data_IF_719287932897
#
_entry.id   IF_719287932897
#
_cell.length_a   1.000
_cell.length_b   1.000
_cell.length_c   1.000
_cell.angle_alpha   90.00
_cell.angle_beta   90.00
_cell.angle_gamma   90.00
#
_symmetry.space_group_name_H-M   'P 1'
#
loop_
_entity.id
_entity.type
_entity.pdbx_description
1 polymer ?
#
# COMPACT_ATOMS: atom_id res chain seq x y z
N UNK A 1 -21.07 17.72 3.43
CA UNK A 1 -20.55 16.41 2.92
C UNK A 1 -21.63 15.42 3.26
N UNK A 2 -21.50 14.18 3.05
CA UNK A 2 -22.37 12.89 3.02
C UNK A 2 -21.13 11.88 3.13
N UNK A 3 -20.69 11.22 4.44
CA UNK A 3 -19.79 10.20 4.76
C UNK A 3 -20.48 8.67 4.18
N UNK A 4 -19.19 8.03 3.11
CA UNK A 4 -19.70 6.97 2.72
C UNK A 4 -19.46 5.44 4.29
N UNK A 5 -20.65 5.34 4.04
CA UNK A 5 -20.60 4.29 5.85
C UNK A 5 -21.33 3.14 4.98
N UNK A 6 -21.00 1.92 5.15
CA UNK A 6 -20.82 0.32 4.76
C UNK A 6 -21.67 0.40 5.33
N UNK A 7 -22.41 -0.83 5.06
CA UNK A 7 -23.94 -2.62 5.85
C UNK A 7 -22.72 -2.73 7.42
N UNK A 8 -21.58 -2.55 7.47
CA UNK A 8 -21.19 -2.70 8.84
C UNK A 8 -20.49 -1.38 9.39
N UNK A 9 -21.50 -0.62 9.10
CA UNK A 9 -21.19 0.75 10.22
C UNK A 9 -19.71 1.56 10.16
N UNK A 10 -18.68 1.05 8.95
CA UNK A 10 -17.55 1.29 8.97
C UNK A 10 -17.20 2.73 7.99
N UNK A 11 -17.10 3.65 8.60
CA UNK A 11 -17.05 4.90 7.84
C UNK A 11 -15.69 5.41 6.93
N UNK A 12 -15.81 5.56 5.60
CA UNK A 12 -14.70 5.57 4.65
C UNK A 12 -14.09 6.72 5.08
N UNK A 13 -12.53 7.00 5.03
CA UNK A 13 -12.13 7.92 5.17
C UNK A 13 -10.87 7.94 4.73
N UNK A 14 -10.56 6.71 3.52
CA UNK A 14 -9.08 6.81 3.18
C UNK A 14 -9.24 6.13 2.33
N UNK A 15 -8.71 7.29 0.48
CA UNK A 15 -8.53 6.63 -0.60
C UNK A 15 -7.53 6.32 -1.03
N UNK A 16 -6.48 5.14 -1.61
CA UNK A 16 -5.47 4.95 -2.42
C UNK A 16 -6.10 5.38 -3.74
N UNK A 17 -5.05 6.34 -4.41
CA UNK A 17 -5.61 6.20 -5.87
C UNK A 17 -3.84 5.71 -6.69
N UNK A 18 -4.01 4.25 -7.45
CA UNK A 18 -3.01 4.57 -8.53
C UNK A 18 -3.16 4.70 -9.40
N UNK A 19 -2.01 5.88 -9.79
CA UNK A 19 -2.08 6.59 -10.85
C UNK A 19 -1.05 6.33 -12.67
N UNK A 20 -0.55 4.91 -12.60
CA UNK A 20 -0.01 4.11 -13.29
C UNK A 20 0.00 2.30 -13.04
N UNK A 21 0.00 1.36 -13.74
CA UNK A 21 0.28 0.64 -13.46
C UNK A 21 1.61 -0.18 -14.20
N UNK A 22 2.48 0.14 -14.74
CA UNK A 22 3.72 0.43 -15.03
C UNK A 22 4.59 0.38 -13.58
N UNK A 23 5.78 -0.50 -13.53
CA UNK A 23 7.24 -0.43 -12.47
C UNK A 23 8.45 -0.54 -13.25
N UNK A 24 9.03 0.06 -12.74
CA UNK A 24 10.50 -0.18 -12.93
C UNK A 24 11.26 -1.73 -12.37
N UNK A 25 10.59 -2.32 -11.13
CA UNK A 25 10.68 -3.17 -10.87
C UNK A 25 10.00 -4.42 -11.42
N UNK A 26 10.39 -5.48 -10.85
CA UNK A 26 9.58 -6.99 -11.52
C UNK A 26 9.85 -7.92 -10.05
N UNK A 27 9.34 -7.78 -9.01
CA UNK A 27 9.41 -8.06 -8.22
C UNK A 27 8.53 -9.48 -7.69
N UNK A 28 8.77 -10.60 -7.60
CA UNK A 28 8.44 -12.34 -7.72
C UNK A 28 7.20 -12.22 -6.87
N UNK A 29 6.96 -11.40 -6.23
CA UNK A 29 5.73 -11.30 -5.35
C UNK A 29 4.67 -10.38 -5.81
N UNK A 30 4.87 -9.71 -6.95
CA UNK A 30 4.05 -8.69 -7.20
C UNK A 30 3.14 -8.30 -8.73
N UNK A 31 4.51 -8.88 -9.28
CA UNK A 31 4.15 -8.38 -10.92
C UNK A 31 4.11 -9.85 -11.63
N UNK A 32 3.46 -10.32 -12.25
CA UNK A 32 3.55 -11.31 -13.56
C UNK A 32 4.79 -11.40 -14.60
N UNK A 33 5.13 -12.55 -15.05
CA UNK A 33 6.04 -12.42 -16.41
C UNK A 33 5.38 -12.04 -17.40
N UNK A 34 4.31 -12.26 -17.85
CA UNK A 34 3.05 -11.91 -18.56
C UNK A 34 2.27 -10.88 -17.93
N UNK A 35 2.56 -9.44 -17.51
CA UNK A 35 2.10 -8.25 -16.83
C UNK A 35 1.78 -7.75 -18.55
N UNK A 36 0.09 -7.65 -18.40
CA UNK A 36 -0.30 -6.47 -19.37
C UNK A 36 -0.44 -5.37 -19.13
N UNK A 37 -0.25 -4.31 -19.68
CA UNK A 37 -0.07 -2.82 -19.14
C UNK A 37 -1.38 -2.13 -20.04
N UNK A 38 -1.46 -1.52 -19.65
CA UNK A 38 -2.90 -0.44 -19.80
C UNK A 38 -2.28 0.76 -21.29
N UNK A 39 -2.78 1.05 -21.78
CA UNK A 39 -2.41 1.98 -23.22
C UNK A 39 -2.99 3.47 -22.28
N UNK A 40 -2.22 4.30 -23.00
CA UNK A 40 -2.16 5.54 -22.17
C UNK A 40 -3.38 6.68 -22.21
N UNK A 41 -4.43 5.82 -23.22
CA UNK A 41 -6.12 6.20 -23.02
C UNK A 41 -6.82 5.75 -22.12
N UNK A 42 -6.31 4.30 -21.47
CA UNK A 42 -6.95 3.74 -20.63
C UNK A 42 -6.61 4.28 -18.84
N UNK A 43 -5.34 5.04 -19.15
CA UNK A 43 -5.26 5.66 -17.87
C UNK A 43 -6.13 6.56 -17.41
N UNK A 44 -6.01 7.00 -16.02
CA UNK A 44 -6.57 8.47 -15.61
C UNK A 44 -5.92 9.48 -16.01
N UNK A 45 -6.14 10.75 -16.43
CA UNK A 45 -5.16 11.81 -16.71
C UNK A 45 -5.10 12.28 -15.23
N UNK A 46 -4.65 13.40 -15.61
CA UNK A 46 -4.14 14.44 -14.00
C UNK A 46 -5.52 14.84 -13.81
N UNK A 47 -6.42 15.49 -14.69
CA UNK A 47 -7.64 15.77 -14.43
C UNK A 47 -8.81 15.37 -13.89
N UNK A 48 -8.36 13.65 -14.32
CA UNK A 48 -9.44 13.09 -13.84
C UNK A 48 -9.04 12.64 -12.16
N UNK A 49 -8.08 12.50 -12.22
CA UNK A 49 -7.44 12.43 -11.00
C UNK A 49 -8.19 13.35 -10.16
N UNK A 50 -7.41 14.60 -10.27
CA UNK A 50 -7.85 15.69 -9.68
C UNK A 50 -9.63 15.86 -9.30
N UNK A 51 -10.54 15.52 -9.84
CA UNK A 51 -12.00 15.50 -10.00
C UNK A 51 -12.50 14.81 -8.91
N UNK A 52 -11.66 13.11 -9.36
CA UNK A 52 -12.25 12.10 -8.68
C UNK A 52 -11.82 12.52 -6.98
N UNK A 53 -10.30 12.89 -6.72
CA UNK A 53 -10.40 13.04 -5.52
C UNK A 53 -10.85 14.20 -4.97
N UNK A 54 -10.78 15.36 -5.61
CA UNK A 54 -12.19 16.44 -5.31
C UNK A 54 -13.44 16.08 -4.66
N UNK A 55 -14.48 15.03 -5.49
CA UNK A 55 -15.41 14.80 -5.30
C UNK A 55 -15.23 13.96 -3.99
N UNK A 56 -14.42 12.83 -3.83
CA UNK A 56 -14.20 12.24 -3.06
C UNK A 56 -13.92 12.89 -1.16
N UNK A 57 -13.18 13.80 -1.34
CA UNK A 57 -12.64 14.55 -0.05
C UNK A 57 -13.86 15.95 -0.22
N UNK A 58 -14.54 16.39 -0.94
CA UNK A 58 -15.61 17.52 -0.22
C UNK A 58 -16.75 16.90 -0.39
N UNK A 59 -17.18 15.87 -1.12
CA UNK A 59 -18.59 15.52 -1.32
C UNK A 59 -18.56 14.19 0.19
N UNK A 60 -17.48 13.68 0.14
CA UNK A 60 -17.38 12.44 0.92
C UNK A 60 -16.69 12.27 2.11
N UNK A 61 -16.21 13.21 2.25
CA UNK A 61 -15.26 13.75 3.42
C UNK A 61 -13.92 12.61 3.46
N UNK A 62 -13.81 12.27 2.82
CA UNK A 62 -12.11 11.67 2.78
C UNK A 62 -10.88 12.34 3.38
N UNK A 63 -10.61 12.28 4.42
CA UNK A 63 -9.08 13.04 4.96
C UNK A 63 -8.08 11.89 4.90
N UNK A 64 -7.80 10.75 4.19
CA UNK A 64 -6.28 10.62 3.78
C UNK A 64 -6.39 9.99 2.78
N UNK A 65 -5.36 10.46 1.75
CA UNK A 65 -5.13 9.90 0.40
C UNK A 65 -3.62 9.35 0.18
N UNK A 66 -3.97 8.28 -0.45
CA UNK A 66 -1.84 7.71 -1.02
C UNK A 66 -1.93 7.44 -2.27
N UNK A 67 -1.53 8.24 -2.96
CA UNK A 67 -1.00 8.10 -4.65
C UNK A 67 0.03 6.53 -4.11
N UNK A 68 -0.29 5.71 -5.17
CA UNK A 68 0.37 4.56 -5.54
C UNK A 68 0.34 4.20 -7.14
N UNK A 69 0.62 2.82 -7.72
CA UNK A 69 0.54 2.96 -8.91
C UNK A 69 1.43 1.20 -8.99
N UNK A 70 1.60 0.88 -9.64
CA UNK A 70 2.62 0.07 -10.29
C UNK A 70 3.76 0.67 -9.34
N UNK A 71 4.74 1.44 -9.86
CA UNK A 71 5.62 2.63 -9.49
C UNK A 71 4.95 4.19 -9.83
N UNK A 72 4.58 4.98 -8.84
CA UNK A 72 3.77 5.91 -9.46
C UNK A 72 5.56 7.52 -9.82
N UNK A 73 6.55 6.98 -9.30
CA UNK A 73 7.53 7.96 -10.11
C UNK A 73 7.76 7.33 -11.71
N UNK A 74 7.00 6.45 -11.73
CA UNK A 74 7.25 5.94 -13.58
C UNK A 74 6.07 6.69 -14.70
N UNK A 75 5.59 8.07 -13.69
CA UNK A 75 4.75 8.81 -14.33
C UNK A 75 4.98 10.30 -14.49
N UNK A 76 5.49 10.87 -15.65
CA UNK A 76 6.19 12.02 -16.26
C UNK A 76 5.35 13.18 -14.98
N UNK A 77 4.09 13.25 -14.79
CA UNK A 77 3.58 14.56 -14.22
C UNK A 77 2.85 14.06 -12.71
N UNK A 78 3.73 13.23 -12.48
CA UNK A 78 3.42 12.37 -10.69
C UNK A 78 3.51 13.82 -9.55
N UNK A 79 4.50 14.91 -10.22
CA UNK A 79 4.88 16.09 -9.10
C UNK A 79 3.26 16.72 -9.03
N UNK A 80 2.98 17.14 -10.39
CA UNK A 80 1.94 17.94 -10.96
C UNK A 80 0.48 17.36 -10.24
N UNK A 81 0.41 16.13 -10.02
CA UNK A 81 -0.76 15.41 -9.50
C UNK A 81 -0.64 15.44 -7.62
N UNK A 82 0.65 15.35 -7.39
CA UNK A 82 0.72 15.61 -5.82
C UNK A 82 0.71 17.09 -5.55
N UNK A 83 1.13 17.92 -6.01
CA UNK A 83 0.78 19.35 -6.10
C UNK A 83 -1.04 19.30 -6.19
N UNK A 84 -1.54 18.67 -6.97
CA UNK A 84 -3.30 19.14 -7.17
C UNK A 84 -3.73 18.13 -6.13
N UNK A 85 -3.54 17.28 -5.44
CA UNK A 85 -4.27 16.82 -4.05
C UNK A 85 -4.11 17.54 -3.17
N UNK A 86 -2.66 17.85 -2.92
CA UNK A 86 -1.70 18.70 -1.65
C UNK A 86 -2.72 19.67 -1.40
N UNK A 87 -3.59 20.28 -2.24
CA UNK A 87 -4.17 21.56 -2.20
C UNK A 87 -5.60 21.00 -0.85
N UNK A 88 -5.76 19.67 -1.42
CA UNK A 88 -6.90 19.20 -1.28
C UNK A 88 -6.85 19.16 0.77
N UNK A 89 -7.90 19.09 1.63
CA UNK A 89 -8.11 19.18 3.09
C UNK A 89 -7.52 17.88 3.31
N UNK A 90 -6.70 17.18 3.21
CA UNK A 90 -5.85 15.59 3.54
C UNK A 90 -4.76 15.41 3.98
N UNK A 91 -4.19 14.18 4.42
CA UNK A 91 -3.31 13.39 4.70
C UNK A 91 -3.00 13.05 3.62
N UNK A 92 -1.92 13.43 2.80
CA UNK A 92 -1.46 13.38 1.48
C UNK A 92 -0.01 12.41 1.92
N UNK A 93 -0.29 11.00 1.06
CA UNK A 93 1.44 9.98 1.30
C UNK A 93 1.27 9.74 -0.06
N UNK A 94 2.73 9.06 -0.74
CA UNK A 94 3.24 8.39 -1.64
C UNK A 94 3.68 6.97 -1.08
N UNK A 95 3.26 5.70 -2.12
CA UNK A 95 3.97 4.54 -1.74
C UNK A 95 5.08 4.61 -3.23
N UNK A 96 6.36 3.70 -2.90
CA UNK A 96 7.04 4.32 -3.77
C UNK A 96 8.33 2.80 -3.71
N UNK A 97 8.82 2.30 -4.63
CA UNK A 97 10.37 1.36 -4.80
C UNK A 97 11.66 2.09 -4.14
N UNK A 98 11.47 3.67 -4.40
CA UNK A 98 12.29 4.26 -3.94
C UNK A 98 13.36 4.51 -5.21
N UNK A 99 13.41 3.41 -6.28
CA UNK A 99 14.33 4.01 -7.05
C UNK A 99 15.01 4.98 -8.00
N UNK A 100 13.37 5.73 -8.47
CA UNK A 100 13.79 6.95 -8.95
C UNK A 100 13.76 8.34 -7.79
N UNK A 101 13.27 7.88 -7.08
CA UNK A 101 13.30 8.95 -5.43
C UNK A 101 14.27 10.55 -6.12
N UNK A 102 15.14 10.05 -5.98
CA UNK A 102 16.07 11.35 -6.39
C UNK A 102 15.72 11.88 -7.23
N UNK A 103 15.21 11.61 -8.66
CA UNK A 103 14.83 12.72 -9.58
C UNK A 103 13.65 13.75 -9.12
N UNK A 104 12.92 13.51 -8.72
CA UNK A 104 11.61 14.15 -7.93
C UNK A 104 11.45 14.56 -6.40
N UNK A 105 12.95 14.47 -5.06
CA UNK A 105 12.42 14.03 -4.15
C UNK A 105 11.96 15.47 -3.63
N UNK A 106 12.87 16.25 -4.27
CA UNK A 106 12.97 17.61 -3.78
C UNK A 106 11.58 18.42 -4.37
N UNK A 107 10.92 17.99 -5.44
CA UNK A 107 10.20 18.54 -6.34
C UNK A 107 8.42 18.20 -5.50
N UNK A 108 8.75 16.96 -4.97
CA UNK A 108 7.84 16.10 -4.23
C UNK A 108 7.49 16.92 -2.87
N UNK A 109 8.34 17.49 -2.27
CA UNK A 109 8.75 17.63 -1.03
C UNK A 109 8.21 20.00 -1.25
N UNK A 110 8.61 19.84 -2.13
CA UNK A 110 7.93 21.56 -2.59
C UNK A 110 6.44 21.36 -2.95
N UNK A 111 5.97 20.47 -3.66
CA UNK A 111 4.41 20.44 -3.76
C UNK A 111 3.79 19.72 -2.74
N UNK A 112 4.24 19.41 -1.23
CA UNK A 112 3.76 19.52 -0.32
C UNK A 112 3.44 17.98 0.09
N UNK A 113 4.18 17.03 -0.57
CA UNK A 113 4.43 15.61 0.41
C UNK A 113 5.28 15.25 1.32
N UNK A 114 4.45 15.03 2.51
CA UNK A 114 5.05 14.88 3.92
C UNK A 114 5.35 13.58 4.37
N UNK A 115 4.78 12.67 3.52
CA UNK A 115 5.24 11.42 4.03
C UNK A 115 5.31 10.28 2.93
N UNK A 116 6.36 9.58 2.96
CA UNK A 116 6.76 8.75 1.76
C UNK A 116 6.38 6.94 2.23
N UNK A 117 5.87 5.89 1.88
CA UNK A 117 5.73 4.56 2.17
C UNK A 117 6.58 3.92 1.24
N UNK A 118 8.00 3.44 1.73
CA UNK A 118 9.22 3.19 0.57
C UNK A 118 9.36 1.11 1.19
N UNK A 119 8.75 0.76 -0.04
CA UNK A 119 8.92 -0.17 -0.05
C UNK A 119 10.40 -0.96 -0.27
N UNK A 120 10.83 -2.03 1.02
CA UNK A 120 12.51 -2.83 1.06
C UNK A 120 11.93 -3.61 1.63
N UNK A 121 12.68 -4.57 0.94
CA UNK A 121 12.14 -6.10 1.45
C UNK A 121 13.62 -7.03 1.88
N UNK A 122 14.68 -5.92 2.02
CA UNK A 122 15.76 -6.76 2.05
C UNK A 122 17.56 -5.56 2.27
N UNK A 123 18.43 -5.53 3.08
CA UNK A 123 19.24 -4.85 3.10
C UNK A 123 20.68 -5.60 2.37
N UNK A 124 20.43 -6.34 1.64
CA UNK A 124 21.09 -7.34 1.19
C UNK A 124 21.17 -6.99 -0.60
N UNK A 125 22.21 -7.08 -1.18
CA UNK A 125 21.94 -6.91 -2.65
C UNK A 125 21.56 -7.72 -3.36
N UNK A 126 21.95 -8.98 -3.20
CA UNK A 126 21.99 -10.16 -3.83
C UNK A 126 20.12 -10.26 -3.86
N UNK A 127 19.98 -10.13 -2.88
CA UNK A 127 18.41 -10.83 -2.46
C UNK A 127 17.66 -9.64 -3.18
N UNK A 128 18.01 -9.11 -3.01
CA UNK A 128 17.38 -7.64 -3.74
C UNK A 128 17.43 -7.48 -5.00
N UNK A 129 18.78 -8.21 -5.89
CA UNK A 129 18.37 -8.48 -7.49
C UNK A 129 17.32 -9.89 -7.70
N UNK A 130 17.42 -10.36 -6.80
CA UNK A 130 16.89 -11.56 -6.59
C UNK A 130 15.27 -11.55 -6.83
N UNK A 131 14.85 -10.66 -5.80
CA UNK A 131 13.33 -10.30 -5.46
C UNK A 131 12.70 -9.87 -6.21
N UNK A 132 13.43 -8.56 -7.06
CA UNK A 132 13.08 -7.47 -7.88
C UNK A 132 13.32 -7.37 -9.28
N UNK A 133 14.21 -8.62 -9.67
CA UNK A 133 14.97 -8.96 -10.66
C UNK A 133 15.38 -7.75 -11.42
N UNK A 134 16.28 -6.46 -10.69
CA UNK A 134 16.48 -5.76 -10.93
C UNK A 134 17.75 -5.21 -9.95
N UNK A 135 18.71 -4.34 -10.62
CA UNK A 135 19.78 -3.84 -9.83
C UNK A 135 18.95 -2.37 -9.22
N UNK A 136 19.89 -1.75 -8.63
CA UNK A 136 19.61 -0.56 -8.01
C UNK A 136 19.32 -0.36 -6.19
N UNK A 137 20.09 -1.15 -5.64
CA UNK A 137 19.84 -1.63 -3.98
C UNK A 137 20.64 -0.30 -3.42
N UNK A 138 21.95 0.01 -4.06
CA UNK A 138 22.67 0.79 -3.03
C UNK A 138 21.58 2.34 -3.45
N UNK A 139 21.39 2.39 -4.53
CA UNK A 139 20.56 3.20 -5.09
C UNK A 139 19.09 3.80 -3.86
N UNK A 140 18.37 2.77 -3.91
CA UNK A 140 17.22 2.87 -3.03
C UNK A 140 17.35 2.92 -1.39
N UNK A 141 18.63 2.31 -1.09
CA UNK A 141 19.09 2.89 0.11
C UNK A 141 19.86 4.33 0.28
N UNK A 142 20.41 4.62 -0.76
CA UNK A 142 21.01 6.08 -0.67
C UNK A 142 19.46 7.45 -0.62
N UNK A 143 18.55 6.71 -1.53
CA UNK A 143 16.93 7.66 -1.65
C UNK A 143 16.46 7.49 -0.26
N UNK A 144 16.48 6.33 0.32
CA UNK A 144 15.72 6.82 1.80
C UNK A 144 16.69 7.62 2.83
N UNK A 145 17.61 7.08 2.99
CA UNK A 145 18.50 8.29 3.96
C UNK A 145 18.20 9.52 3.16
N UNK A 146 18.57 10.03 1.86
CA UNK A 146 17.88 11.14 1.71
C UNK A 146 16.52 11.91 2.10
N UNK A 147 15.63 10.82 1.75
CA UNK A 147 14.20 11.41 2.03
C UNK A 147 13.99 11.49 3.71
N UNK A 148 14.82 11.15 4.68
CA UNK A 148 15.00 10.76 6.18
C UNK A 148 15.85 12.43 6.30
N UNK A 149 16.88 12.65 6.16
CA UNK A 149 17.67 14.32 5.95
C UNK A 149 16.59 15.03 5.50
N UNK A 150 16.10 15.20 4.48
CA UNK A 150 14.94 16.00 4.22
C UNK A 150 13.71 16.38 5.30
N UNK A 151 13.40 15.30 6.00
CA UNK A 151 12.63 15.47 7.15
C UNK A 151 11.28 15.08 6.69
N UNK A 152 11.29 14.26 5.83
CA UNK A 152 10.26 13.35 4.97
C UNK A 152 9.66 11.99 6.02
N UNK A 153 8.62 12.21 6.88
CA UNK A 153 7.81 10.98 7.04
C UNK A 153 8.25 10.11 6.99
N UNK A 154 9.13 9.26 6.70
CA UNK A 154 9.96 7.60 5.67
C UNK A 154 8.84 6.49 6.69
N UNK A 155 7.91 5.40 5.99
CA UNK A 155 7.74 4.06 6.42
C UNK A 155 8.05 3.21 5.43
N UNK A 156 9.12 2.29 6.50
CA UNK A 156 9.62 1.37 5.20
C UNK A 156 8.87 0.20 5.56
N UNK A 157 8.37 -0.81 4.53
CA UNK A 157 7.46 -1.62 4.12
C UNK A 157 8.36 -2.86 3.68
N UNK A 158 8.34 -3.82 4.38
CA UNK A 158 8.86 -5.17 3.92
C UNK A 158 7.74 -6.31 4.27
N UNK A 159 7.67 -7.09 3.03
CA UNK A 159 6.76 -8.24 3.28
C UNK A 159 7.58 -9.41 3.37
N UNK A 160 7.41 -9.80 5.07
CA UNK A 160 8.09 -10.79 4.91
C UNK A 160 7.91 -12.10 4.92
N UNK A 161 8.63 -13.26 4.46
CA UNK A 161 8.60 -14.32 3.34
C UNK A 161 9.53 -15.49 4.71
N UNK A 162 9.01 -16.32 5.09
CA UNK A 162 9.68 -17.38 5.24
C UNK A 162 10.18 -18.07 4.80
N UNK A 163 11.84 -18.49 4.84
CA UNK A 163 13.06 -19.11 3.98
C UNK A 163 13.40 -17.84 2.97
N UNK A 164 13.37 -16.74 3.29
CA UNK A 164 13.63 -15.72 2.23
C UNK A 164 13.88 -14.29 2.55
N UNK A 165 13.62 -13.78 3.78
CA UNK A 165 14.09 -12.40 4.34
C UNK A 165 13.65 -12.62 5.58
N UNK A 166 13.26 -13.21 6.28
CA UNK A 166 12.52 -12.97 7.77
C UNK A 166 13.94 -12.98 8.76
N UNK A 167 15.30 -13.53 8.03
CA UNK A 167 16.35 -13.30 8.90
C UNK A 167 17.39 -12.06 9.22
N UNK A 168 16.33 -10.58 8.15
CA UNK A 168 16.76 -9.27 8.46
C UNK A 168 15.57 -8.52 9.47
N UNK A 169 14.97 -8.94 10.53
CA UNK A 169 13.44 -8.76 10.73
C UNK A 169 14.21 -7.27 11.97
N UNK A 170 15.48 -8.47 12.71
CA UNK A 170 16.00 -7.38 13.78
C UNK A 170 16.58 -6.57 12.93
N UNK A 171 17.46 -6.87 12.30
CA UNK A 171 18.34 -5.65 10.94
C UNK A 171 17.17 -3.83 11.00
N UNK A 172 16.18 -4.58 10.53
CA UNK A 172 15.07 -3.59 10.15
C UNK A 172 14.76 -2.52 11.61
N UNK A 173 14.45 -3.53 12.58
CA UNK A 173 14.04 -2.93 13.94
C UNK A 173 14.97 -2.28 14.25
N UNK A 174 16.68 -2.13 14.52
CA UNK A 174 17.79 -1.90 14.72
C UNK A 174 17.99 -0.39 13.57
N UNK A 175 17.21 -0.46 12.62
CA UNK A 175 17.15 0.97 11.83
C UNK A 175 16.61 1.90 12.60
N UNK A 176 15.33 1.72 13.52
CA UNK A 176 14.61 2.40 14.41
C UNK A 176 15.45 3.42 15.42
N UNK A 177 16.83 2.86 15.86
CA UNK A 177 17.58 3.00 17.02
C UNK A 177 17.62 4.49 17.01
N UNK A 178 18.33 4.88 16.30
CA UNK A 178 18.71 6.61 15.84
C UNK A 178 18.13 7.16 14.97
N UNK A 179 17.07 6.79 14.44
CA UNK A 179 16.51 7.18 13.42
C UNK A 179 14.95 6.93 13.47
N UNK A 180 14.40 8.77 12.76
CA UNK A 180 13.00 8.78 13.38
C UNK A 180 11.96 7.90 12.30
N UNK A 181 12.51 6.59 11.73
CA UNK A 181 11.32 5.74 10.93
C UNK A 181 10.54 5.26 11.59
N UNK A 182 9.62 4.65 10.74
CA UNK A 182 8.52 3.89 11.16
C UNK A 182 8.61 1.85 10.25
N UNK A 183 9.21 1.01 11.06
CA UNK A 183 9.12 0.39 9.95
C UNK A 183 8.10 -0.71 9.86
N UNK A 184 7.53 -1.39 8.84
CA UNK A 184 6.03 -1.67 9.22
C UNK A 184 6.49 -3.89 8.31
N UNK A 185 6.28 -4.87 9.13
CA UNK A 185 6.36 -5.99 8.29
C UNK A 185 5.21 -6.48 8.08
N UNK A 186 5.14 -6.99 6.96
CA UNK A 186 3.93 -6.90 6.34
C UNK A 186 3.74 -8.64 6.02
N UNK A 187 2.73 -9.37 6.72
CA UNK A 187 2.73 -11.02 6.47
C UNK A 187 2.24 -11.14 4.56
N UNK A 188 2.66 -12.29 4.52
CA UNK A 188 2.78 -12.49 2.67
C UNK A 188 1.71 -12.90 2.71
N UNK A 189 0.71 -12.05 1.43
CA UNK A 189 -0.56 -12.66 1.30
C UNK A 189 -0.45 -12.84 0.40
N UNK A 190 -1.55 -13.84 -0.18
CA UNK A 190 -2.54 -14.39 -1.49
C UNK A 190 -2.34 -13.93 -2.39
N UNK A 191 -1.97 -13.57 -3.93
CA UNK A 191 -2.10 -13.05 -4.89
C UNK A 191 -2.01 -13.84 -6.41
N UNK A 192 -2.47 -13.46 -7.26
CA UNK A 192 -2.60 -14.28 -8.77
C UNK A 192 -0.77 -13.78 -8.84
N UNK A 193 -0.14 -15.16 -9.64
CA UNK A 193 1.14 -14.94 -9.76
C UNK A 193 1.64 -15.27 -8.88
N UNK A 194 2.02 -15.11 -7.48
CA UNK A 194 2.82 -15.00 -6.53
C UNK A 194 3.28 -15.91 -5.54
N UNK A 195 2.60 -17.38 -6.37
CA UNK A 195 3.21 -18.79 -5.85
C UNK A 195 3.07 -18.96 -4.01
N UNK A 196 2.04 -18.17 -3.73
CA UNK A 196 2.01 -18.10 -2.21
C UNK A 196 1.56 -19.30 -1.91
N UNK A 197 1.84 -19.70 -0.64
CA UNK A 197 1.65 -21.16 0.41
C UNK A 197 1.79 -20.57 2.04
N UNK A 198 0.98 -21.23 2.86
CA UNK A 198 1.08 -20.90 4.08
C UNK A 198 2.28 -20.94 4.66
N UNK A 199 2.70 -22.10 4.42
CA UNK A 199 4.37 -22.38 4.66
C UNK A 199 5.06 -21.17 4.37
N UNK A 200 4.99 -20.19 4.28
CA UNK A 200 6.07 -19.13 3.37
C UNK A 200 5.42 -17.98 4.18
N UNK A 201 4.07 -17.70 5.04
CA UNK A 201 3.70 -16.74 5.97
C UNK A 201 4.58 -16.86 7.34
N UNK A 202 5.46 -15.85 7.28
CA UNK A 202 6.48 -15.69 8.84
C UNK A 202 5.40 -14.88 9.36
N UNK A 203 4.12 -15.29 10.72
CA UNK A 203 3.06 -14.95 11.09
C UNK A 203 3.64 -13.90 11.91
N UNK A 204 2.21 -13.01 12.65
CA UNK A 204 2.25 -11.86 13.46
C UNK A 204 3.33 -12.28 14.87
N UNK A 205 2.85 -13.22 15.03
CA UNK A 205 3.17 -13.89 16.21
C UNK A 205 4.28 -14.12 16.44
N UNK A 206 4.74 -15.19 15.23
CA UNK A 206 6.32 -15.44 15.19
C UNK A 206 7.14 -13.64 15.13
N UNK A 207 7.12 -13.06 14.07
CA UNK A 207 7.38 -11.57 13.94
C UNK A 207 7.83 -11.25 15.59
N UNK A 208 7.46 -10.72 16.39
CA UNK A 208 6.77 -10.22 17.42
C UNK A 208 7.52 -11.79 18.16
N UNK A 209 7.38 -12.52 18.27
CA UNK A 209 8.47 -13.48 19.47
C UNK A 209 9.63 -13.20 18.96
N UNK A 210 10.12 -12.96 17.69
CA UNK A 210 11.54 -12.55 17.32
C UNK A 210 12.10 -11.70 18.20
N UNK A 211 11.33 -10.52 17.51
CA UNK A 211 11.67 -9.00 18.13
C UNK A 211 11.86 -8.72 19.56
N UNK A 212 10.57 -9.66 20.43
CA UNK A 212 10.80 -9.31 22.02
C UNK A 212 12.21 -10.20 22.42
N UNK A 213 12.74 -11.41 21.78
CA UNK A 213 13.27 -12.09 22.24
C UNK A 213 14.97 -11.60 22.64
N UNK A 214 15.24 -10.42 21.67
CA UNK A 214 16.04 -9.97 21.58
C UNK A 214 16.28 -8.27 22.09
N UNK A 215 14.76 -7.51 21.88
CA UNK A 215 14.94 -6.29 22.30
C UNK A 215 13.15 -6.33 23.43
N UNK A 216 13.55 -4.99 24.23
CA UNK A 216 12.45 -4.61 25.40
C UNK A 216 11.51 -3.75 24.27
N UNK A 217 9.90 -4.27 24.08
CA UNK A 217 9.37 -3.86 22.92
C UNK A 217 8.09 -3.00 24.10
N UNK A 218 7.60 -2.08 23.46
CA UNK A 218 6.42 -1.49 23.94
C UNK A 218 5.24 -1.18 23.10
N UNK A 219 3.96 -1.26 23.30
CA UNK A 219 2.80 -1.45 22.17
C UNK A 219 2.73 0.16 22.78
N UNK A 220 2.69 0.40 20.85
CA UNK A 220 2.31 2.05 21.05
C UNK A 220 0.32 2.13 21.09
N UNK A 221 -0.23 2.81 21.41
CA UNK A 221 -1.60 3.27 20.97
C UNK A 221 -2.03 3.59 19.14
N UNK A 222 -2.68 2.87 18.63
CA UNK A 222 -2.84 2.72 17.27
C UNK A 222 -4.32 3.77 17.44
N UNK A 223 -3.88 4.25 15.92
CA UNK A 223 -5.60 4.63 15.70
C UNK A 223 -6.46 3.56 15.66
N UNK A 224 -7.63 4.30 15.94
CA UNK A 224 -8.80 3.31 15.97
C UNK A 224 -8.92 2.23 14.51
N UNK A 225 -8.61 2.72 13.68
CA UNK A 225 -8.71 2.63 11.68
C UNK A 225 -7.18 1.93 11.16
N UNK A 226 -6.32 1.76 12.34
CA UNK A 226 -5.21 1.54 11.98
C UNK A 226 -5.33 0.20 11.46
N UNK A 227 -4.43 -0.26 10.13
CA UNK A 227 -4.48 -2.23 10.09
C UNK A 227 -3.33 -2.14 10.16
N UNK A 228 -2.41 -1.31 10.95
CA UNK A 228 -0.83 -2.15 11.57
C UNK A 228 -0.42 -2.00 13.31
N UNK A 229 -0.41 -2.94 13.61
CA UNK A 229 -0.10 -3.00 15.21
C UNK A 229 0.99 -1.95 15.45
N UNK A 230 0.96 -1.10 16.25
CA UNK A 230 2.72 -0.39 16.31
C UNK A 230 3.22 -0.62 17.58
N UNK A 231 4.92 -0.70 17.71
CA UNK A 231 5.69 -0.86 18.58
C UNK A 231 6.64 -0.14 18.76
N UNK A 232 7.59 0.21 19.52
CA UNK A 232 8.88 0.59 19.76
C UNK A 232 9.60 0.16 21.11
N UNK A 233 10.90 -0.31 20.49
CA UNK A 233 11.69 -0.43 21.45
C UNK A 233 12.14 0.53 22.35
N UNK A 234 12.38 0.36 23.64
CA UNK A 234 12.41 1.09 24.77
C UNK A 234 13.32 1.95 24.54
N UNK A 235 13.31 3.56 24.42
CA UNK A 235 14.76 4.36 24.63
C UNK A 235 15.01 4.58 22.92
N UNK A 236 14.38 4.29 21.79
CA UNK A 236 15.01 4.14 20.41
C UNK A 236 13.82 5.47 19.81
N UNK A 237 14.47 5.93 18.72
CA UNK A 237 13.46 7.50 18.47
C UNK A 237 12.54 6.55 17.08
N UNK A 238 12.36 5.82 16.63
CA UNK A 238 11.72 5.26 15.80
C UNK A 238 11.00 4.16 16.45
N UNK A 239 10.07 3.62 14.91
CA UNK A 239 8.85 2.47 15.81
C UNK A 239 8.74 1.15 14.63
N UNK A 240 8.25 0.42 15.24
CA UNK A 240 7.65 -0.86 14.16
C UNK A 240 6.33 -0.90 14.17
N UNK A 241 5.97 -1.59 13.38
CA UNK A 241 4.45 -2.38 13.17
C UNK A 241 4.31 -3.74 12.51
N UNK A 242 3.19 -4.22 12.56
CA UNK A 242 3.09 -5.71 11.69
C UNK A 242 1.77 -5.12 11.53
N UNK A 243 1.65 -5.24 10.12
CA UNK A 243 0.38 -5.97 9.43
C UNK A 243 -0.06 -7.47 9.48
N UNK A 244 -0.99 -7.86 10.32
CA UNK A 244 -1.50 -9.07 10.30
C UNK A 244 -2.35 -9.50 8.95
N UNK A 245 -1.88 -9.49 8.16
CA UNK A 245 -3.10 -9.43 6.99
C UNK A 245 -3.74 -10.77 6.67
N UNK A 246 -3.39 -11.81 7.29
CA UNK A 246 -3.67 -13.15 7.08
C UNK A 246 -4.03 -14.04 8.33
N UNK A 247 -2.81 -13.66 9.31
CA UNK A 247 -3.37 -14.43 11.05
C UNK A 247 -4.68 -13.96 11.73
N UNK A 248 -4.38 -12.14 11.66
CA UNK A 248 -5.49 -11.20 12.37
C UNK A 248 -5.74 -10.48 11.52
N UNK A 249 -7.15 -10.53 11.12
CA UNK A 249 -7.27 -9.39 9.82
C UNK A 249 -7.87 -8.31 10.67
N UNK A 250 -7.73 -7.21 9.77
CA UNK A 250 -8.07 -5.51 10.82
C UNK A 250 -9.33 -5.03 9.99
N UNK A 251 -10.52 -6.27 9.43
CA UNK A 251 -11.27 -5.85 8.48
C UNK A 251 -12.42 -4.75 9.09
N UNK A 252 -12.87 -5.34 10.45
CA UNK A 252 -13.65 -4.81 11.23
C UNK A 252 -13.48 -3.19 11.53
N UNK A 253 -12.55 -2.60 11.39
CA UNK A 253 -12.36 -1.09 11.39
C UNK A 253 -11.62 -0.20 9.85
N UNK A 254 -11.90 -1.60 9.22
CA UNK A 254 -11.22 -0.61 7.65
C UNK A 254 -11.95 0.24 7.08
N UNK A 255 -11.56 1.44 6.89
CA UNK A 255 -11.87 2.55 6.10
C UNK A 255 -11.82 2.82 4.78
N UNK A 256 -10.19 1.87 4.25
CA UNK A 256 -9.97 2.36 2.95
C UNK A 256 -11.09 2.05 1.88
N UNK A 257 -10.36 2.40 1.00
CA UNK A 257 -11.03 2.47 -0.65
C UNK A 257 -9.88 2.91 -1.57
N UNK A 258 -9.96 1.97 -3.24
CA UNK A 258 -9.23 2.41 -3.50
C UNK A 258 -9.80 2.78 -5.02
N UNK A 259 -8.69 3.54 -5.85
CA UNK A 259 -9.07 3.71 -7.29
C UNK A 259 -8.09 3.00 -8.14
N UNK A 260 -8.10 2.29 -9.25
CA UNK A 260 -7.22 1.55 -9.81
C UNK A 260 -6.72 2.88 -10.78
N UNK A 261 -5.43 2.23 -11.99
CA UNK A 261 -5.26 3.12 -12.90
C UNK A 261 -5.85 3.45 -13.86
N UNK A 262 -6.85 2.96 -14.20
CA UNK A 262 -7.95 2.93 -15.07
C UNK A 262 -9.64 2.90 -14.35
N UNK A 263 -9.06 3.93 -13.20
CA UNK A 263 -10.22 4.65 -12.52
C UNK A 263 -11.52 3.74 -12.21
N UNK A 264 -11.27 2.56 -12.04
CA UNK A 264 -12.28 1.69 -11.61
C UNK A 264 -12.00 1.66 -10.10
N UNK A 265 -13.20 1.40 -9.14
CA UNK A 265 -13.00 1.65 -7.31
C UNK A 265 -13.17 0.41 -7.06
N UNK A 266 -12.52 0.04 -6.18
CA UNK A 266 -12.31 -1.38 -5.30
C UNK A 266 -12.71 -0.98 -3.81
N UNK A 267 -13.59 -1.72 -3.34
CA UNK A 267 -13.99 -1.22 -2.15
C UNK A 267 -13.14 -2.57 -0.89
N UNK A 268 -12.59 -3.37 -1.55
CA UNK A 268 -11.96 -4.18 -0.59
C UNK A 268 -10.01 -4.34 -1.63
N UNK A 269 -9.07 -4.28 -1.06
CA UNK A 269 -7.83 -5.35 -1.55
C UNK A 269 -7.92 -6.91 -2.44
N UNK A 270 -9.27 -7.40 -1.72
CA UNK A 270 -9.69 -8.44 -2.41
C UNK A 270 -10.71 -8.63 -3.03
N UNK A 271 -11.48 -7.16 -3.46
CA UNK A 271 -12.52 -7.91 -3.96
C UNK A 271 -12.41 -8.49 -5.27
N UNK A 272 -13.09 -8.92 -5.64
CA UNK A 272 -13.31 -10.12 -7.21
C UNK A 272 -13.84 -8.83 -8.16
N UNK A 273 -14.84 -8.03 -7.78
CA UNK A 273 -15.33 -6.90 -8.77
C UNK A 273 -15.08 -5.63 -8.36
N UNK A 274 -15.21 -4.48 -9.18
CA UNK A 274 -15.15 -3.33 -9.44
C UNK A 274 -15.88 -2.78 -9.97
N UNK A 275 -15.89 -1.26 -9.66
CA UNK A 275 -17.06 -0.36 -10.37
C UNK A 275 -16.47 0.62 -11.03
N UNK A 276 -16.80 0.39 -12.39
CA UNK A 276 -16.35 1.40 -13.22
C UNK A 276 -16.66 3.01 -13.02
N UNK A 277 -15.56 3.98 -12.77
CA UNK A 277 -16.19 5.24 -12.57
C UNK A 277 -15.13 6.16 -13.71
N UNK A 278 -14.16 6.00 -14.22
CA UNK A 278 -14.00 6.67 -15.57
C UNK A 278 -14.80 6.56 -16.53
N UNK A 279 -15.52 5.19 -17.00
CA UNK A 279 -16.00 5.32 -18.51
C UNK A 279 -17.56 6.60 -18.21
N UNK A 280 -18.45 6.25 -16.51
CA UNK A 280 -18.98 7.06 -16.41
C UNK A 280 -19.00 8.76 -16.35
N UNK A 281 -17.55 9.22 -16.01
CA UNK A 281 -16.75 10.28 -15.68
C UNK A 281 -16.50 10.99 -16.74
N UNK A 282 -16.07 10.27 -17.80
CA UNK A 282 -15.79 10.60 -19.52
C UNK A 282 -17.63 10.44 -20.38
N UNK A 283 -18.38 10.33 -19.95
CA UNK A 283 -19.34 10.60 -20.74
C UNK A 283 -20.44 11.98 -19.96
N UNK A 284 -19.61 12.18 -18.97
CA UNK A 284 -20.47 13.49 -18.50
C UNK A 284 -21.62 12.65 -17.45
N UNK A 285 -21.52 11.87 -16.51
CA UNK A 285 -22.38 11.03 -16.09
C UNK A 285 -22.10 11.45 -14.37
N UNK A 286 -23.20 11.65 -13.70
CA UNK A 286 -22.53 11.61 -11.97
C UNK A 286 -22.29 10.09 -11.64
N UNK A 287 -21.03 10.12 -11.28
CA UNK A 287 -20.40 8.88 -10.63
C UNK A 287 -20.96 8.45 -8.85
N UNK A 288 -21.32 9.51 -8.57
CA UNK A 288 -21.54 9.69 -6.94
C UNK A 288 -22.68 8.18 -6.77
N UNK A 289 -23.56 7.66 -7.88
CA UNK A 289 -24.52 6.69 -7.03
C UNK A 289 -23.77 5.47 -7.26
N UNK A 290 -22.45 5.50 -7.88
CA UNK A 290 -21.73 4.44 -8.16
C UNK A 290 -20.89 4.24 -7.27
N UNK A 291 -20.39 5.05 -6.85
CA UNK A 291 -19.55 5.19 -5.70
C UNK A 291 -20.54 4.60 -4.10
N UNK A 292 -21.14 4.96 -4.08
CA UNK A 292 -21.79 4.69 -2.47
C UNK A 292 -22.69 3.38 -3.11
N UNK A 293 -23.04 2.67 -3.99
CA UNK A 293 -23.21 1.21 -4.54
C UNK A 293 -22.08 0.83 -3.96
N UNK A 294 -21.13 0.82 -4.63
CA UNK A 294 -19.53 0.07 -4.36
C UNK A 294 -18.97 -0.08 -2.91
N UNK A 295 -19.33 1.37 -1.82
CA UNK A 295 -19.06 1.06 -0.68
C UNK A 295 -20.23 -0.02 0.20
N UNK A 296 -21.84 0.22 -0.24
CA UNK A 296 -22.60 -0.38 0.16
C UNK A 296 -22.20 -2.28 -0.38
N UNK A 297 -21.99 -2.48 -1.38
CA UNK A 297 -21.40 -3.69 -1.66
C UNK A 297 -20.34 -4.28 -0.57
N UNK A 298 -19.46 -3.61 0.01
CA UNK A 298 -18.47 -4.18 0.60
C UNK A 298 -18.57 -5.47 1.78
N UNK A 299 -17.84 -6.76 1.36
CA UNK A 299 -18.33 -7.31 2.69
C UNK A 299 -17.44 -7.05 3.77
N UNK A 300 -18.10 -7.69 4.98
CA UNK A 300 -17.78 -7.82 6.01
C UNK A 300 -16.24 -7.76 6.20
N UNK A 301 -16.13 -9.48 5.71
CA UNK A 301 -14.04 -9.11 6.00
C UNK A 301 -13.81 -9.86 5.01
N UNK A 302 -12.21 -9.88 4.80
CA UNK A 302 -11.52 -10.04 3.27
C UNK A 302 -12.22 -9.93 2.13
N UNK A 303 -13.04 -8.70 1.57
CA UNK A 303 -13.60 -8.99 0.34
C UNK A 303 -14.78 -10.23 -0.09
N UNK A 304 -14.92 -11.40 0.71
CA UNK A 304 -16.15 -12.02 1.07
C UNK A 304 -15.41 -13.28 0.57
N UNK A 305 -14.06 -13.45 0.73
CA UNK A 305 -13.02 -14.60 1.17
C UNK A 305 -13.60 -15.70 1.93
N UNK A 306 -13.55 -16.80 1.93
CA UNK A 306 -13.27 -17.37 3.19
C UNK A 306 -11.64 -17.26 4.22
N UNK A 307 -12.20 -17.30 5.21
CA UNK A 307 -10.93 -17.08 6.22
C UNK A 307 -9.89 -18.16 5.86
N UNK A 308 -8.30 -17.57 5.44
CA UNK A 308 -7.17 -18.22 4.97
C UNK A 308 -7.13 -19.44 6.26
N UNK A 309 -7.76 -20.71 5.86
CA UNK A 309 -7.27 -21.79 6.36
C UNK A 309 -6.06 -22.56 6.28
N UNK A 310 -5.30 -22.41 7.45
CA UNK A 310 -4.22 -23.52 7.22
C UNK A 310 -4.19 -24.51 6.52
N UNK A 311 -5.12 -25.31 6.55
CA UNK A 311 -5.17 -26.49 6.14
C UNK A 311 -6.04 -26.99 4.69
N UNK A 312 -6.45 -25.74 4.55
CA UNK A 312 -7.24 -25.53 3.04
C UNK A 312 -6.59 -24.77 1.81
N UNK A 313 -5.27 -25.14 1.72
CA UNK A 313 -4.69 -24.13 0.56
C UNK A 313 -4.76 -24.24 -0.50
N UNK A 314 -5.90 -25.17 -1.39
CA UNK A 314 -6.33 -25.11 -3.11
C UNK A 314 -7.78 -24.51 -2.42
N UNK A 315 -8.60 -23.94 -1.79
CA UNK A 315 -10.04 -23.06 -1.72
C UNK A 315 -9.72 -21.61 -1.70
N UNK A 316 -8.72 -21.53 -1.51
CA UNK A 316 -8.39 -19.84 -1.25
C UNK A 316 -7.53 -20.05 -2.34
N UNK A 317 -7.22 -20.39 -2.80
CA UNK A 317 -6.12 -19.96 -4.50
C UNK A 317 -7.12 -19.75 -5.30
N UNK A 318 -8.09 -20.28 -5.65
CA UNK A 318 -9.37 -20.09 -6.77
C UNK A 318 -10.05 -19.05 -6.44
N UNK A 319 -10.48 -18.61 -5.82
CA UNK A 319 -11.38 -17.32 -5.25
C UNK A 319 -10.57 -16.16 -4.55
N UNK A 320 -9.25 -15.87 -5.07
CA UNK A 320 -8.35 -14.81 -5.12
C UNK A 320 -8.62 -13.88 -6.15
N UNK A 321 -8.37 -12.76 -6.19
CA UNK A 321 -8.64 -11.76 -7.02
C UNK A 321 -7.44 -12.25 -8.10
N UNK A 322 -8.46 -12.40 -9.38
CA UNK A 322 -7.82 -12.49 -10.29
C UNK A 322 -6.98 -11.62 -11.08
N UNK A 323 -6.81 -10.44 -10.03
CA UNK A 323 -5.80 -8.86 -10.40
C UNK A 323 -4.58 -9.30 -9.75
N UNK A 324 -3.47 -9.17 -10.11
CA UNK A 324 -2.15 -8.85 -9.66
C UNK A 324 -2.37 -7.74 -8.91
N UNK A 325 -0.99 -7.68 -8.15
CA UNK A 325 -0.88 -6.75 -6.83
C UNK A 325 -0.59 -5.43 -7.72
N UNK A 326 0.47 -5.15 -8.74
CA UNK A 326 0.58 -3.96 -9.24
C UNK A 326 -0.63 -3.48 -10.24
N UNK A 327 -1.53 -3.87 -10.23
CA UNK A 327 -2.70 -3.54 -11.30
C UNK A 327 -3.59 -2.95 -10.22
N UNK A 328 -3.76 -3.44 -8.99
CA UNK A 328 -4.68 -2.58 -7.92
C UNK A 328 -4.41 -1.93 -6.96
N UNK A 329 -2.59 -1.06 -7.31
CA UNK A 329 -2.42 -0.33 -6.83
C UNK A 329 -1.35 -0.64 -5.52
N UNK A 330 -0.35 -1.42 -4.72
CA UNK A 330 0.09 -1.83 -3.99
C UNK A 330 0.09 -1.12 -2.55
#
# INVERSE_FOLDING_TARGET
MTPLVDRHSRTHRSLRISIVDKCDLRCTYCMPEDQHFLRREELMTRGEIATLAKLFTEKYGITKIRITGGEPLMRPDVVDIVRDIAQLPVKLGLTTNAMRLHLFLDELIAAGLKSLNISLDTFDAERFRTLSRRDGHDRVLANIEQAIDRGVHVKLNMVVMRGVNEDELLRFVELTRDRPVHVRFIEFMPFAGNKWGRDKVYTYAEMLGRISSTHAIEKIQDDPHSTAKAYRVKGWLGSFAVISTVTEPFCGSCDRLRLTAEGKMRNCLFAREETDLLSALRSGADVSALIEANVLAKHKMLGGLPQFDPDKQEEVLYDLSSRPMVSIGG
#
